data_IF_088196779756
#
_entry.id   IF_088196779756
#
_cell.length_a   1.000
_cell.length_b   1.000
_cell.length_c   1.000
_cell.angle_alpha   90.00
_cell.angle_beta   90.00
_cell.angle_gamma   90.00
#
_symmetry.space_group_name_H-M   'P 1'
#
loop_
_entity.id
_entity.type
_entity.pdbx_description
1 polymer ?
#
# COMPACT_ATOMS: atom_id res chain seq x y z
N UNK A 1 -2.87 -18.95 12.89
CA UNK A 1 -3.93 -17.72 12.54
C UNK A 1 -3.79 -16.20 13.58
N UNK A 2 -3.04 -15.26 12.46
CA UNK A 2 -3.37 -13.99 13.00
C UNK A 2 -4.66 -13.96 13.02
N UNK A 3 -5.11 -12.88 14.47
CA UNK A 3 -6.25 -12.46 14.81
C UNK A 3 -6.07 -11.10 14.24
N UNK A 4 -7.39 -10.14 13.78
CA UNK A 4 -7.96 -8.96 13.22
C UNK A 4 -6.88 -8.41 14.15
N UNK A 5 -6.89 -8.00 15.66
CA UNK A 5 -6.16 -7.03 16.45
C UNK A 5 -5.12 -6.77 16.04
N UNK A 6 -3.90 -8.27 15.84
CA UNK A 6 -2.73 -8.64 15.74
C UNK A 6 -2.45 -7.69 14.70
N UNK A 7 -2.78 -8.29 13.50
CA UNK A 7 -2.66 -7.23 12.25
C UNK A 7 -2.50 -6.14 11.93
N UNK A 8 -3.33 -5.26 12.80
CA UNK A 8 -3.50 -3.64 12.92
C UNK A 8 -2.19 -3.12 13.69
N UNK A 9 -2.33 -3.58 14.83
CA UNK A 9 -1.08 -3.75 15.49
C UNK A 9 0.62 -3.47 14.74
N UNK A 10 0.67 -4.40 13.98
CA UNK A 10 1.57 -4.67 13.15
C UNK A 10 1.94 -4.00 11.46
N UNK A 11 0.38 -3.69 10.83
CA UNK A 11 0.37 -2.77 10.35
C UNK A 11 1.11 -1.41 10.70
N UNK A 12 0.23 -0.34 12.23
CA UNK A 12 0.91 0.20 12.59
C UNK A 12 2.28 0.79 12.80
N UNK A 13 2.80 -0.56 12.99
CA UNK A 13 4.80 -1.04 12.92
C UNK A 13 5.03 -0.79 11.64
N UNK A 14 4.75 -0.96 10.99
CA UNK A 14 5.40 -0.78 9.09
C UNK A 14 5.26 -2.49 8.80
N UNK A 15 4.74 -3.26 9.57
CA UNK A 15 5.09 -5.00 8.76
C UNK A 15 4.44 -4.98 7.45
N UNK A 16 4.78 -4.99 6.41
CA UNK A 16 4.04 -4.50 5.01
C UNK A 16 3.20 -5.92 4.69
N UNK A 17 3.12 -6.96 5.39
CA UNK A 17 2.16 -7.98 4.81
C UNK A 17 0.87 -7.88 5.57
N UNK A 18 1.21 -7.11 6.90
CA UNK A 18 -0.01 -6.94 7.60
C UNK A 18 -0.60 -5.35 6.76
N UNK A 19 0.15 -4.53 6.64
CA UNK A 19 -0.51 -3.33 5.44
C UNK A 19 -1.38 -3.98 4.21
N UNK A 20 -0.08 -5.04 3.50
CA UNK A 20 -1.04 -5.60 2.53
C UNK A 20 -2.51 -6.26 2.89
N UNK A 21 -2.43 -6.94 3.81
CA UNK A 21 -3.53 -8.02 4.32
C UNK A 21 -4.73 -7.00 4.88
N UNK A 22 -4.58 -5.49 4.99
CA UNK A 22 -5.69 -4.80 5.52
C UNK A 22 -6.33 -4.49 3.98
N UNK A 23 -5.52 -3.42 2.94
CA UNK A 23 -5.76 -3.32 1.87
C UNK A 23 -6.26 -4.49 1.39
N UNK A 24 -5.56 -5.73 1.12
CA UNK A 24 -6.55 -6.96 0.30
C UNK A 24 -8.26 -6.90 0.79
N UNK A 25 -8.38 -6.05 1.82
CA UNK A 25 -9.42 -6.80 2.41
C UNK A 25 -10.64 -5.97 2.08
N UNK A 26 -10.24 -4.73 1.59
CA UNK A 26 -11.31 -3.70 0.60
C UNK A 26 -10.94 -3.87 -0.85
N UNK A 27 -10.02 -4.21 -1.11
CA UNK A 27 -9.38 -3.78 -2.70
C UNK A 27 -9.72 -5.23 -3.54
N UNK A 28 -9.41 -6.47 -2.78
CA UNK A 28 -9.87 -7.86 -3.15
C UNK A 28 -11.54 -8.16 -3.78
N UNK A 29 -12.70 -7.70 -3.21
CA UNK A 29 -13.58 -7.23 -3.65
C UNK A 29 -14.00 -6.44 -4.74
N UNK A 30 -13.00 -5.83 -5.25
CA UNK A 30 -12.66 -4.94 -6.28
C UNK A 30 -12.27 -5.40 -7.45
N UNK A 31 -11.53 -6.90 -6.73
CA UNK A 31 -10.76 -7.61 -8.30
C UNK A 31 -9.41 -7.13 -8.45
N UNK A 32 -8.78 -6.29 -7.17
CA UNK A 32 -7.27 -5.88 -7.11
C UNK A 32 -6.88 -6.68 -5.96
N UNK A 33 -5.68 -7.32 -6.23
CA UNK A 33 -5.15 -8.00 -5.16
C UNK A 33 -3.72 -6.80 -5.28
N UNK A 34 -3.37 -7.19 -3.55
CA UNK A 34 -2.16 -6.41 -3.08
C UNK A 34 -1.33 -7.13 -2.78
N UNK A 35 0.11 -6.56 -2.99
CA UNK A 35 1.08 -7.37 -2.47
C UNK A 35 2.06 -6.13 -1.86
N UNK A 36 2.89 -6.16 -0.92
CA UNK A 36 3.61 -5.28 -0.13
C UNK A 36 5.04 -5.71 0.67
N UNK A 37 5.93 -4.75 -0.14
CA UNK A 37 7.47 -5.31 0.59
C UNK A 37 7.97 -3.92 1.43
N UNK A 38 8.87 -4.07 1.99
CA UNK A 38 9.53 -3.08 2.86
C UNK A 38 11.32 -3.12 2.39
N UNK A 39 12.32 -1.95 2.04
CA UNK A 39 12.82 -1.78 1.60
C UNK A 39 13.86 -0.45 2.20
N UNK A 40 15.06 -0.31 2.76
CA UNK A 40 15.20 1.00 2.97
C UNK A 40 13.97 1.78 3.16
N UNK A 41 13.19 1.71 4.59
CA UNK A 41 12.55 2.49 5.10
C UNK A 41 11.27 2.66 3.83
N UNK A 42 11.36 2.53 2.85
CA UNK A 42 10.31 2.39 1.60
C UNK A 42 9.89 1.36 1.43
N UNK A 43 8.32 1.56 1.53
CA UNK A 43 7.34 0.37 1.50
C UNK A 43 7.09 0.30 -0.50
N UNK A 44 7.42 -0.73 -1.07
CA UNK A 44 6.59 -0.93 -1.88
C UNK A 44 5.47 -1.58 -2.17
N UNK A 45 4.74 -1.25 -3.18
CA UNK A 45 3.23 -1.69 -2.87
C UNK A 45 2.63 -1.91 -4.37
N UNK A 46 2.60 -3.39 -4.65
CA UNK A 46 2.29 -3.71 -5.92
C UNK A 46 0.70 -3.83 -6.29
N UNK A 47 -0.31 -3.02 -6.96
CA UNK A 47 -1.45 -3.58 -7.24
C UNK A 47 -1.52 -4.35 -8.42
N UNK A 48 -2.07 -5.47 -8.22
CA UNK A 48 -2.75 -6.89 -9.46
C UNK A 48 -3.94 -6.62 -9.62
N UNK A 49 -4.76 -6.68 -10.78
CA UNK A 49 -5.85 -6.25 -11.60
C UNK A 49 -5.93 -7.24 -13.12
N UNK A 50 -7.20 -7.32 -13.45
CA UNK A 50 -7.41 -7.81 -14.71
C UNK A 50 -7.58 -6.52 -15.66
N UNK A 51 -8.49 -5.24 -15.10
CA UNK A 51 -7.70 -4.36 -15.79
C UNK A 51 -7.36 -3.04 -15.19
N UNK A 52 -6.86 -1.84 -15.99
CA UNK A 52 -6.11 -0.68 -15.62
C UNK A 52 -6.96 -0.46 -14.26
N UNK A 53 -5.73 -0.16 -13.17
CA UNK A 53 -6.45 0.19 -12.29
C UNK A 53 -6.60 1.86 -12.15
N UNK A 54 -7.64 2.58 -11.34
CA UNK A 54 -7.62 3.71 -11.57
C UNK A 54 -6.94 4.62 -10.62
N UNK A 55 -5.60 4.97 -11.21
CA UNK A 55 -4.12 5.61 -10.10
C UNK A 55 -5.19 6.54 -9.58
N UNK A 56 -5.58 7.78 -9.65
CA UNK A 56 -5.84 8.68 -8.89
C UNK A 56 -6.62 8.38 -7.41
N UNK A 57 -7.77 7.29 -7.61
CA UNK A 57 -8.35 7.04 -6.48
C UNK A 57 -7.66 5.57 -5.57
N UNK A 58 -6.61 4.83 -6.28
CA UNK A 58 -6.00 4.28 -5.72
C UNK A 58 -4.97 4.56 -4.48
N UNK A 59 -4.00 5.96 -5.44
CA UNK A 59 -3.08 6.61 -5.05
C UNK A 59 -3.64 7.41 -3.64
N UNK A 60 -5.12 8.24 -3.82
CA UNK A 60 -5.79 8.84 -2.37
C UNK A 60 -6.15 7.80 -1.72
N UNK A 61 -6.54 6.73 -1.96
CA UNK A 61 -6.73 5.46 -0.64
C UNK A 61 -5.45 4.74 -0.14
N UNK A 62 -4.96 4.71 -0.70
CA UNK A 62 -3.41 4.35 -0.19
C UNK A 62 -2.67 5.39 1.03
N UNK A 63 -2.57 6.35 0.48
CA UNK A 63 -2.30 7.74 0.98
C UNK A 63 -3.33 8.05 2.32
N UNK A 64 -4.25 8.12 2.27
CA UNK A 64 -5.55 7.90 3.54
C UNK A 64 -5.04 6.97 4.62
N UNK A 65 -4.98 5.44 3.97
CA UNK A 65 -5.02 4.45 4.40
C UNK A 65 -3.76 4.32 5.39
N UNK A 66 -2.54 5.10 4.93
CA UNK A 66 -1.04 4.85 5.69
C UNK A 66 -1.07 5.71 6.57
N UNK A 67 -1.68 7.35 6.12
CA UNK A 67 -1.54 8.33 7.34
C UNK A 67 -2.52 7.84 8.40
N UNK A 68 -3.91 7.51 7.97
CA UNK A 68 -4.55 6.92 9.05
C UNK A 68 -4.14 5.81 9.92
N UNK A 69 -3.39 4.99 9.76
CA UNK A 69 -1.88 3.86 10.17
C UNK A 69 -1.16 4.43 11.10
N UNK A 70 -0.77 6.14 11.19
CA UNK A 70 -0.02 6.35 11.58
C UNK A 70 1.32 6.35 11.40
N UNK A 71 1.63 5.47 10.31
CA UNK A 71 2.79 4.51 10.46
C UNK A 71 4.33 5.84 10.72
N UNK A 72 5.39 5.63 11.41
CA UNK A 72 5.98 6.04 11.60
C UNK A 72 7.81 5.64 10.81
N UNK A 73 7.61 4.58 10.73
CA UNK A 73 8.98 3.55 10.03
C UNK A 73 8.83 3.95 8.73
N UNK A 74 8.39 4.34 7.67
CA UNK A 74 7.91 4.43 6.80
C UNK A 74 8.23 5.66 6.22
N UNK A 75 9.22 6.12 5.29
CA UNK A 75 9.11 7.23 4.96
C UNK A 75 8.53 7.60 3.76
N UNK A 76 8.54 6.88 2.23
CA UNK A 76 8.35 6.69 0.98
C UNK A 76 7.69 5.77 0.79
N UNK A 77 6.65 5.97 -0.33
CA UNK A 77 5.89 4.79 -0.56
C UNK A 77 6.02 4.86 -2.00
N UNK A 78 6.34 3.64 -2.86
CA UNK A 78 6.25 3.82 -4.52
C UNK A 78 4.97 2.60 -4.79
N UNK A 79 4.12 2.94 -5.48
CA UNK A 79 2.93 2.26 -5.65
C UNK A 79 2.91 1.89 -7.12
N UNK A 80 2.60 0.57 -7.84
CA UNK A 80 2.76 -0.04 -9.10
C UNK A 80 1.56 -0.91 -8.96
N UNK A 81 1.20 -0.23 -10.12
CA UNK A 81 -0.10 -0.89 -11.02
C UNK A 81 -0.13 -1.38 -12.19
N UNK A 82 -0.38 -2.72 -12.24
CA UNK A 82 0.02 -3.58 -12.98
C UNK A 82 -1.29 -4.53 -13.26
N UNK A 83 -1.47 -4.68 -14.62
CA UNK A 83 -2.43 -6.22 -15.42
C UNK A 83 -1.84 -7.05 -15.14
N UNK A 84 -2.35 -8.24 -14.27
CA UNK A 84 -1.57 -9.66 -14.61
C UNK A 84 -0.76 -9.81 -15.44
N UNK A 85 -1.19 -10.02 -16.55
CA UNK A 85 -1.07 -10.93 -17.79
C UNK A 85 0.50 -9.58 -18.37
N UNK A 86 0.59 -7.91 -17.99
CA UNK A 86 1.68 -7.18 -18.69
C UNK A 86 2.65 -7.27 -17.25
N UNK A 87 3.79 -7.65 -18.40
CA UNK A 87 5.45 -7.59 -17.84
C UNK A 87 6.00 -6.37 -16.96
N UNK A 88 5.12 -5.00 -17.57
CA UNK A 88 5.19 -3.83 -16.67
C UNK A 88 4.24 -2.92 -16.61
N UNK A 89 4.47 -2.24 -14.77
CA UNK A 89 3.14 -1.66 -14.63
C UNK A 89 2.93 -0.78 -15.56
N UNK A 90 1.13 -0.79 -15.42
CA UNK A 90 0.80 0.34 -16.39
C UNK A 90 0.61 2.16 -16.00
N UNK A 91 1.09 1.70 -14.42
CA UNK A 91 1.82 3.66 -14.28
C UNK A 91 2.42 2.72 -12.95
N UNK A 92 2.80 4.03 -12.29
CA UNK A 92 3.64 3.93 -11.44
C UNK A 92 3.50 5.03 -10.44
N UNK A 93 3.58 5.49 -8.82
CA UNK A 93 3.50 6.69 -8.38
C UNK A 93 4.26 6.72 -6.83
N UNK A 94 5.44 7.63 -7.07
CA UNK A 94 6.28 7.41 -5.56
C UNK A 94 4.98 9.05 -4.89
N UNK A 95 5.29 8.25 -3.67
CA UNK A 95 5.07 9.22 -2.12
C UNK A 95 5.64 9.58 -1.60
N UNK A 96 5.69 10.65 -0.24
CA UNK A 96 6.30 10.89 0.93
C UNK A 96 5.49 10.70 1.88
N UNK A 97 5.56 10.19 3.18
CA UNK A 97 4.23 10.01 4.08
C UNK A 97 5.20 10.80 5.28
N UNK A 98 6.32 11.40 5.06
CA UNK A 98 6.85 12.31 6.33
C UNK A 98 6.10 13.69 6.28
N UNK A 99 4.98 13.79 6.73
CA UNK A 99 5.00 15.63 7.30
C UNK A 99 6.08 15.92 7.69
N UNK A 100 7.11 16.89 7.16
CA UNK A 100 8.10 17.55 7.90
C UNK A 100 7.42 18.70 8.25
N UNK A 101 7.09 18.54 9.79
CA UNK A 101 6.88 19.11 10.42
C UNK A 101 8.06 20.58 10.66
N UNK A 102 7.98 21.36 9.71
CA UNK A 102 8.31 22.73 9.30
C UNK A 102 7.94 23.42 10.89
N UNK A 103 8.93 23.79 11.36
CA UNK A 103 8.75 24.03 12.56
C UNK A 103 9.21 25.69 12.74
#
# INVERSE_FOLDING_TARGET
>A
MMSQQNILELAKQGDAQAIASLMNRQLQPKGITVKATINDSCLQIMLLSHETPNQQALVEFIRKGLTGLKITSIERVQIFAKKIEEDFPSWSQDLIIMVINLK
#
